data_IF_497722580209
#
_entry.id   IF_497722580209
#
_cell.length_a   1.000
_cell.length_b   1.000
_cell.length_c   1.000
_cell.angle_alpha   90.00
_cell.angle_beta   90.00
_cell.angle_gamma   90.00
#
_symmetry.space_group_name_H-M   'P 1'
#
loop_
_entity.id
_entity.type
_entity.pdbx_description
1 polymer ?
#
# COMPACT_ATOMS: atom_id res chain seq x y z
N UNK A 1 6.13 -14.49 -60.89
CA UNK A 1 6.31 -15.40 -60.60
C UNK A 1 7.22 -16.04 -59.77
N UNK A 2 7.37 -15.11 -58.50
CA UNK A 2 7.81 -15.53 -57.11
C UNK A 2 7.30 -15.72 -55.63
N UNK A 3 5.95 -16.15 -56.11
CA UNK A 3 4.42 -15.82 -55.31
C UNK A 3 4.19 -17.46 -55.21
N UNK A 4 4.58 -18.46 -56.08
CA UNK A 4 3.58 -19.68 -56.28
C UNK A 4 4.44 -20.40 -55.68
N UNK A 5 6.27 -20.06 -56.08
CA UNK A 5 7.30 -21.15 -54.98
C UNK A 5 7.46 -21.32 -54.07
N UNK A 6 7.00 -20.09 -53.09
CA UNK A 6 6.81 -20.16 -51.48
C UNK A 6 5.78 -21.17 -51.21
N UNK A 7 4.73 -20.79 -51.93
CA UNK A 7 3.73 -21.75 -51.08
C UNK A 7 3.64 -23.24 -51.26
N UNK A 8 4.73 -23.48 -52.33
CA UNK A 8 4.61 -25.20 -52.48
C UNK A 8 5.87 -25.79 -51.51
N UNK A 9 6.76 -24.54 -51.39
CA UNK A 9 7.81 -25.19 -50.55
C UNK A 9 7.48 -25.52 -48.58
N UNK A 10 6.47 -24.20 -48.54
CA UNK A 10 5.85 -24.08 -47.15
C UNK A 10 5.39 -25.52 -47.05
N UNK A 11 3.97 -25.67 -47.89
CA UNK A 11 2.76 -27.05 -47.91
C UNK A 11 3.73 -28.81 -47.70
N UNK A 12 5.15 -28.46 -48.81
CA UNK A 12 5.87 -29.77 -48.35
C UNK A 12 6.92 -29.78 -47.10
N UNK A 13 7.52 -28.45 -46.75
CA UNK A 13 7.91 -29.16 -45.56
C UNK A 13 6.84 -29.26 -44.31
N UNK A 14 5.61 -28.25 -44.34
CA UNK A 14 4.72 -29.01 -43.16
C UNK A 14 4.35 -30.22 -43.30
N UNK A 15 4.05 -31.01 -44.50
CA UNK A 15 3.80 -32.57 -44.66
C UNK A 15 4.40 -33.31 -43.95
N UNK A 16 5.87 -33.25 -43.67
CA UNK A 16 7.03 -34.07 -44.25
C UNK A 16 7.16 -34.04 -42.31
N UNK A 17 6.74 -33.27 -41.56
CA UNK A 17 7.12 -32.90 -40.22
C UNK A 17 5.43 -33.64 -39.37
N UNK A 18 4.84 -33.93 -40.68
CA UNK A 18 3.14 -34.55 -39.68
C UNK A 18 3.25 -36.00 -40.16
N UNK A 19 3.98 -36.61 -41.25
CA UNK A 19 3.94 -37.80 -41.56
C UNK A 19 4.98 -39.02 -40.40
N UNK A 20 6.25 -37.82 -39.77
CA UNK A 20 6.87 -38.20 -39.15
C UNK A 20 6.69 -38.22 -37.68
N UNK A 21 5.95 -37.37 -37.27
CA UNK A 21 5.20 -37.23 -35.66
C UNK A 21 4.08 -38.51 -35.71
N UNK A 22 3.81 -38.42 -36.74
CA UNK A 22 2.60 -39.81 -37.00
C UNK A 22 3.21 -41.61 -36.52
N UNK A 23 3.91 -41.65 -37.38
CA UNK A 23 4.94 -42.50 -37.57
C UNK A 23 5.67 -42.92 -35.76
N UNK A 24 6.20 -42.39 -35.29
CA UNK A 24 6.83 -42.20 -34.26
C UNK A 24 5.86 -42.39 -33.03
N UNK A 25 4.15 -41.94 -32.99
CA UNK A 25 3.10 -42.10 -32.46
C UNK A 25 3.18 -43.61 -32.34
N UNK A 26 2.72 -44.16 -33.53
CA UNK A 26 2.49 -45.82 -33.90
C UNK A 26 3.35 -46.54 -33.45
N UNK A 27 4.80 -46.56 -33.70
CA UNK A 27 5.95 -47.14 -33.08
C UNK A 27 5.73 -47.48 -31.74
N UNK A 28 5.20 -46.20 -30.89
CA UNK A 28 5.34 -46.02 -29.28
C UNK A 28 4.27 -47.00 -28.92
N UNK A 29 3.12 -46.97 -29.38
CA UNK A 29 2.23 -47.82 -29.13
C UNK A 29 2.06 -48.64 -29.61
N UNK A 30 3.02 -49.04 -30.54
CA UNK A 30 3.44 -51.07 -30.62
C UNK A 30 4.14 -51.42 -29.83
N UNK A 31 5.43 -50.85 -29.01
CA UNK A 31 6.30 -50.50 -28.31
C UNK A 31 5.55 -50.91 -26.49
N UNK A 32 4.57 -50.38 -26.51
CA UNK A 32 3.71 -50.01 -25.28
C UNK A 32 3.06 -51.60 -25.01
N UNK A 33 2.39 -51.81 -26.29
CA UNK A 33 1.31 -53.50 -26.52
C UNK A 33 2.27 -54.93 -26.22
N UNK A 34 3.55 -54.74 -27.11
CA UNK A 34 4.32 -55.63 -26.66
C UNK A 34 4.70 -55.51 -25.47
N UNK A 35 4.68 -54.59 -24.22
CA UNK A 35 5.44 -54.30 -23.26
C UNK A 35 4.26 -55.30 -21.95
N UNK A 36 2.77 -54.94 -22.55
CA UNK A 36 1.69 -55.41 -21.82
C UNK A 36 1.83 -57.36 -22.29
N UNK A 37 2.00 -57.96 -23.70
CA UNK A 37 1.98 -58.89 -23.04
C UNK A 37 3.04 -60.08 -22.98
N UNK A 38 4.08 -59.47 -22.27
CA UNK A 38 5.69 -60.25 -22.08
C UNK A 38 5.47 -60.21 -20.60
N UNK A 39 4.48 -59.68 -19.77
CA UNK A 39 4.20 -60.39 -18.34
C UNK A 39 4.04 -61.74 -17.93
N UNK A 40 4.69 -62.47 -17.13
CA UNK A 40 4.58 -64.25 -17.31
C UNK A 40 3.59 -64.16 -15.99
N UNK A 41 2.40 -65.00 -16.52
CA UNK A 41 1.49 -65.29 -15.67
C UNK A 41 1.81 -66.65 -14.78
N UNK A 42 2.80 -66.14 -14.04
CA UNK A 42 3.37 -67.37 -13.19
C UNK A 42 2.68 -67.39 -11.04
N UNK A 43 1.77 -68.01 -11.36
CA UNK A 43 0.72 -68.24 -9.83
C UNK A 43 1.92 -69.39 -9.17
N UNK A 44 2.31 -68.63 -8.45
CA UNK A 44 2.94 -69.64 -7.41
C UNK A 44 2.34 -68.88 -5.57
N UNK A 45 1.38 -68.89 -5.17
CA UNK A 45 1.00 -68.77 -3.78
C UNK A 45 1.92 -69.32 -2.61
N UNK A 46 3.38 -68.91 -2.47
CA UNK A 46 3.74 -69.36 -1.18
C UNK A 46 3.00 -68.08 -0.04
N UNK A 47 2.21 -68.65 0.65
CA UNK A 47 1.68 -67.60 2.33
C UNK A 47 2.58 -66.60 2.54
N UNK A 48 2.05 -65.52 2.19
CA UNK A 48 3.03 -64.26 2.56
C UNK A 48 2.09 -64.08 4.16
N UNK A 49 3.26 -63.57 5.21
CA UNK A 49 2.51 -62.91 6.57
C UNK A 49 1.73 -62.45 6.03
N UNK A 50 0.54 -61.85 6.68
CA UNK A 50 -0.50 -61.13 6.81
C UNK A 50 -0.39 -60.58 7.90
N UNK A 51 -0.72 -59.42 7.87
CA UNK A 51 -0.99 -58.91 9.62
C UNK A 51 -2.11 -58.62 9.95
N UNK A 52 -2.38 -58.81 11.13
CA UNK A 52 -3.76 -59.03 12.28
C UNK A 52 -3.25 -58.23 13.34
N UNK A 53 -4.73 -58.61 13.88
CA UNK A 53 -4.98 -56.80 15.28
C UNK A 53 -5.70 -58.09 16.43
N UNK A 54 -5.53 -57.66 17.13
CA UNK A 54 -6.26 -58.50 18.35
C UNK A 54 -7.26 -57.62 18.55
N UNK A 55 -8.78 -58.15 18.78
CA UNK A 55 -9.90 -57.95 18.83
C UNK A 55 -10.11 -57.07 20.24
N UNK A 56 -10.97 -56.07 20.57
CA UNK A 56 -11.28 -55.14 21.29
C UNK A 56 -12.54 -55.92 22.10
N UNK A 57 -12.94 -57.38 22.14
CA UNK A 57 -13.69 -57.61 22.93
C UNK A 57 -13.01 -58.09 24.47
N UNK A 58 -12.35 -58.29 24.74
CA UNK A 58 -11.69 -58.84 25.81
C UNK A 58 -10.20 -57.77 25.92
N UNK A 59 -10.40 -57.75 27.19
CA UNK A 59 -9.65 -56.79 28.33
C UNK A 59 -8.00 -57.07 28.06
N UNK A 60 -7.72 -58.35 27.82
CA UNK A 60 -6.27 -58.94 27.91
C UNK A 60 -6.26 -60.35 26.95
N UNK A 61 -5.70 -60.68 26.52
CA UNK A 61 -5.79 -61.76 25.78
C UNK A 61 -4.15 -62.57 25.73
N UNK A 62 -4.33 -63.79 26.39
CA UNK A 62 -3.19 -64.96 26.70
C UNK A 62 -2.33 -65.39 25.32
N UNK A 63 -1.07 -65.35 25.52
CA UNK A 63 -0.53 -65.96 24.54
C UNK A 63 0.57 -66.89 25.28
N UNK A 64 0.23 -68.65 24.28
CA UNK A 64 0.50 -69.47 25.12
C UNK A 64 1.80 -70.15 24.26
N UNK A 65 2.58 -70.83 25.21
CA UNK A 65 3.56 -71.65 24.64
C UNK A 65 3.59 -72.66 23.27
N UNK A 66 2.12 -73.13 23.64
CA UNK A 66 1.40 -74.43 22.88
C UNK A 66 0.00 -73.92 22.71
N UNK A 67 -0.20 -74.96 21.65
CA UNK A 67 -1.76 -75.27 21.17
C UNK A 67 -2.57 -75.80 22.35
N UNK A 68 -3.27 -75.36 23.30
CA UNK A 68 -4.13 -75.95 24.42
C UNK A 68 -4.14 -75.09 25.58
N UNK A 69 -5.11 -75.50 26.12
CA UNK A 69 -5.23 -74.68 27.79
C UNK A 69 -4.07 -75.06 28.52
N UNK A 70 -3.46 -76.20 28.72
CA UNK A 70 -3.23 -77.03 29.50
C UNK A 70 -1.12 -76.28 29.36
N UNK A 71 -0.70 -75.25 28.44
CA UNK A 71 -0.24 -74.72 28.24
C UNK A 71 0.41 -73.44 28.41
N UNK A 72 1.63 -73.06 29.17
CA UNK A 72 2.08 -72.02 29.78
C UNK A 72 1.53 -70.83 29.22
N UNK A 73 1.11 -69.74 30.05
CA UNK A 73 1.33 -68.29 29.10
C UNK A 73 2.17 -67.62 29.19
N UNK A 74 2.69 -67.41 28.29
CA UNK A 74 3.93 -66.36 27.78
C UNK A 74 3.62 -65.27 28.24
N UNK A 75 2.45 -64.38 27.64
CA UNK A 75 2.30 -63.29 28.00
C UNK A 75 0.88 -62.52 27.82
N UNK A 76 0.68 -61.62 28.25
CA UNK A 76 -0.73 -60.71 27.68
C UNK A 76 -0.90 -59.73 26.74
N UNK A 77 -1.05 -60.02 26.00
CA UNK A 77 -1.52 -58.95 24.43
C UNK A 77 -2.64 -57.79 25.08
N UNK A 78 -2.01 -56.72 24.86
CA UNK A 78 -3.71 -55.48 24.75
C UNK A 78 -4.40 -55.73 23.58
N UNK A 79 -5.75 -55.25 23.80
CA UNK A 79 -6.48 -55.35 22.50
C UNK A 79 -5.84 -54.22 21.70
N UNK A 80 -5.70 -54.50 20.14
CA UNK A 80 -5.69 -53.92 19.09
C UNK A 80 -3.75 -54.08 19.02
N UNK A 81 -3.27 -54.85 19.79
CA UNK A 81 -2.10 -55.23 19.50
C UNK A 81 -2.02 -55.72 18.15
N UNK A 82 -1.05 -55.18 17.30
CA UNK A 82 -0.47 -55.85 15.99
C UNK A 82 0.56 -56.67 16.21
N UNK A 83 -0.30 -57.70 15.47
CA UNK A 83 0.67 -59.45 15.14
C UNK A 83 1.12 -60.07 13.89
N UNK A 84 1.90 -60.78 13.75
CA UNK A 84 1.77 -61.31 12.50
C UNK A 84 1.89 -62.56 12.59
N UNK A 85 0.78 -63.35 11.59
CA UNK A 85 0.64 -64.02 11.96
C UNK A 85 1.20 -65.40 10.71
N UNK A 86 1.40 -66.37 11.22
CA UNK A 86 2.02 -67.49 10.47
C UNK A 86 1.08 -68.44 10.00
N UNK A 87 1.87 -68.99 8.94
CA UNK A 87 0.81 -70.27 7.82
C UNK A 87 0.28 -71.28 8.89
N UNK A 88 1.16 -71.73 9.86
CA UNK A 88 1.15 -72.42 10.88
C UNK A 88 -0.75 -72.16 11.44
N UNK A 89 -1.76 -72.13 11.59
CA UNK A 89 -3.05 -72.01 11.89
C UNK A 89 -3.84 -73.65 11.92
N UNK A 90 -4.66 -73.75 12.92
CA UNK A 90 -5.55 -74.95 12.91
C UNK A 90 -7.18 -74.19 13.16
N UNK A 91 -8.19 -74.68 13.27
CA UNK A 91 -9.16 -74.23 13.60
C UNK A 91 -9.69 -73.03 14.80
N UNK A 92 -8.71 -73.73 15.97
CA UNK A 92 -9.05 -73.06 16.84
C UNK A 92 -7.94 -71.82 17.38
N UNK A 93 -6.60 -72.42 17.03
CA UNK A 93 -5.27 -71.90 17.60
C UNK A 93 -4.62 -71.43 16.03
N UNK A 94 -3.91 -70.57 16.55
CA UNK A 94 -2.57 -69.61 15.22
C UNK A 94 -1.70 -69.21 15.84
N UNK A 95 -0.53 -69.65 15.35
CA UNK A 95 0.82 -69.13 15.70
C UNK A 95 1.17 -67.72 15.28
N UNK A 96 1.63 -66.73 16.42
CA UNK A 96 1.61 -65.62 16.05
C UNK A 96 2.83 -65.06 16.71
N UNK A 97 3.80 -64.30 15.84
CA UNK A 97 4.41 -63.20 16.04
C UNK A 97 4.23 -61.87 16.97
N UNK A 98 4.52 -61.97 17.93
CA UNK A 98 4.08 -60.03 18.76
C UNK A 98 5.37 -59.34 19.32
N UNK A 99 6.39 -59.40 18.17
CA UNK A 99 7.71 -58.87 18.46
C UNK A 99 8.84 -59.06 18.09
N UNK A 100 10.18 -58.62 17.75
CA UNK A 100 11.46 -59.05 17.11
C UNK A 100 11.93 -60.17 18.36
N UNK A 101 11.50 -61.45 17.19
CA UNK A 101 12.04 -63.16 17.92
C UNK A 101 11.01 -63.63 18.43
N UNK A 102 9.86 -63.25 19.04
CA UNK A 102 8.67 -63.62 20.19
C UNK A 102 7.33 -64.19 19.61
N UNK A 103 7.76 -65.33 19.28
CA UNK A 103 6.18 -66.32 19.32
C UNK A 103 5.50 -66.62 19.91
N UNK A 104 4.30 -67.52 19.20
CA UNK A 104 3.55 -68.02 20.19
C UNK A 104 1.57 -68.27 19.86
N UNK A 105 1.19 -69.14 20.81
CA UNK A 105 -0.45 -69.49 20.11
C UNK A 105 -1.51 -68.67 20.83
N UNK A 106 -1.95 -68.22 20.28
CA UNK A 106 -3.35 -67.29 20.69
C UNK A 106 -4.66 -68.17 19.84
N UNK A 107 -5.92 -67.81 20.32
CA UNK A 107 -6.96 -68.42 19.65
C UNK A 107 -7.42 -67.38 18.68
N UNK A 108 -7.57 -68.45 17.41
CA UNK A 108 -7.79 -67.34 16.14
C UNK A 108 -9.46 -66.46 16.06
N UNK A 109 -10.37 -66.89 17.18
CA UNK A 109 -11.62 -65.96 17.52
C UNK A 109 -11.12 -64.46 18.20
N UNK A 110 -9.66 -64.35 18.54
CA UNK A 110 -9.24 -63.10 19.19
C UNK A 110 -8.25 -62.16 18.10
N UNK A 111 -8.34 -63.05 17.01
CA UNK A 111 -7.61 -62.21 15.22
C UNK A 111 -8.67 -61.54 14.80
N UNK A 112 -8.11 -60.63 14.16
CA UNK A 112 -9.40 -59.52 13.24
C UNK A 112 -8.03 -59.39 12.27
N UNK A 113 -9.08 -59.15 10.96
CA UNK A 113 -8.20 -58.72 9.80
C UNK A 113 -8.24 -57.00 9.90
N UNK A 114 -9.26 -56.86 10.61
CA UNK A 114 -9.73 -55.51 10.54
C UNK A 114 -8.81 -54.20 11.86
N UNK A 115 -8.46 -53.38 11.33
CA UNK A 115 -8.26 -52.11 12.55
C UNK A 115 -9.04 -52.23 13.53
N UNK A 116 -8.72 -52.38 14.85
CA UNK A 116 -10.25 -52.51 16.36
C UNK A 116 -10.70 -51.03 16.37
N UNK A 117 -11.56 -50.79 16.53
CA UNK A 117 -12.26 -49.63 16.80
C UNK A 117 -11.64 -48.95 17.54
N UNK A 118 -11.15 -49.35 19.22
CA UNK A 118 -10.19 -48.03 20.01
C UNK A 118 -9.37 -47.54 19.60
N UNK A 119 -8.77 -48.39 18.39
CA UNK A 119 -7.38 -47.33 17.57
C UNK A 119 -8.00 -46.44 16.90
N UNK A 120 -9.06 -46.73 15.75
CA UNK A 120 -9.31 -46.00 15.42
C UNK A 120 -10.01 -44.26 15.60
N UNK A 121 -10.85 -45.00 16.88
CA UNK A 121 -11.08 -43.80 17.86
C UNK A 121 -9.92 -43.02 18.46
N UNK A 122 -8.85 -43.32 18.94
CA UNK A 122 -7.53 -42.46 19.29
C UNK A 122 -7.05 -42.04 18.19
N UNK A 123 -6.88 -42.59 17.13
CA UNK A 123 -6.18 -42.09 16.26
C UNK A 123 -7.04 -40.36 15.27
N UNK A 124 -8.42 -40.95 15.21
CA UNK A 124 -9.49 -39.75 14.95
C UNK A 124 -9.66 -38.72 15.97
N UNK A 125 -9.58 -39.06 17.08
CA UNK A 125 -9.94 -38.14 18.55
C UNK A 125 -8.53 -37.06 18.14
N UNK A 126 -6.96 -37.53 17.99
CA UNK A 126 -5.87 -37.01 17.98
C UNK A 126 -5.99 -35.99 16.20
N UNK A 127 -6.84 -36.46 15.34
CA UNK A 127 -6.23 -36.12 14.34
C UNK A 127 -7.71 -34.36 14.50
N UNK A 128 -9.09 -34.66 15.09
CA UNK A 128 -9.85 -33.69 15.36
C UNK A 128 -8.87 -32.85 16.13
N UNK A 129 -8.33 -33.14 17.53
CA UNK A 129 -7.31 -32.20 18.35
C UNK A 129 -6.40 -31.86 17.25
N UNK A 130 -5.47 -31.87 16.41
CA UNK A 130 -4.54 -31.67 15.67
C UNK A 130 -5.64 -30.32 14.35
N UNK A 131 -6.60 -30.33 14.35
CA UNK A 131 -7.22 -29.97 13.37
C UNK A 131 -8.02 -28.87 14.00
N UNK A 132 -8.08 -29.13 14.95
CA UNK A 132 -8.67 -27.67 15.67
C UNK A 132 -7.78 -26.59 16.42
N UNK A 133 -6.78 -27.27 16.31
CA UNK A 133 -5.18 -26.81 16.64
C UNK A 133 -5.14 -25.99 15.36
N UNK A 134 -5.30 -26.41 14.49
CA UNK A 134 -4.91 -25.93 13.31
C UNK A 134 -5.91 -24.51 12.42
N UNK A 135 -7.25 -25.28 13.19
CA UNK A 135 -8.12 -24.04 12.86
C UNK A 135 -8.21 -23.41 13.33
N UNK A 136 -7.96 -23.12 14.83
CA UNK A 136 -7.70 -22.57 15.63
C UNK A 136 -6.28 -20.98 15.53
N UNK A 137 -5.05 -21.60 15.07
CA UNK A 137 -3.75 -20.75 14.78
C UNK A 137 -4.06 -19.84 13.05
N UNK A 138 -4.94 -21.17 12.40
CA UNK A 138 -5.07 -20.28 11.39
C UNK A 138 -6.51 -18.80 11.09
N UNK A 139 -7.52 -19.52 12.56
CA UNK A 139 -8.01 -17.71 12.44
C UNK A 139 -7.60 -16.92 12.94
N UNK A 140 -6.72 -17.29 14.34
CA UNK A 140 -5.80 -16.18 14.78
C UNK A 140 -5.29 -15.14 13.87
N UNK A 141 -4.84 -16.37 12.71
CA UNK A 141 -3.06 -15.33 11.50
C UNK A 141 -4.32 -14.51 11.24
N UNK A 142 -5.34 -14.98 10.40
CA UNK A 142 -6.47 -14.54 9.75
C UNK A 142 -7.07 -13.04 10.26
N UNK A 143 -7.30 -13.79 11.43
CA UNK A 143 -7.68 -11.96 12.51
C UNK A 143 -6.60 -10.59 12.11
N UNK A 144 -5.08 -11.26 13.00
CA UNK A 144 -4.04 -10.61 12.58
C UNK A 144 -3.97 -10.27 10.90
N UNK A 145 -4.23 -10.53 9.68
CA UNK A 145 -3.87 -9.97 8.75
C UNK A 145 -5.17 -9.25 8.30
N UNK A 146 -6.26 -9.86 8.81
CA UNK A 146 -7.50 -8.62 8.56
C UNK A 146 -7.01 -7.43 9.27
N UNK A 147 -6.70 -7.00 10.46
CA UNK A 147 -5.99 -6.21 11.08
C UNK A 147 -5.12 -5.36 10.69
N UNK A 148 -4.23 -6.29 10.49
CA UNK A 148 -3.24 -5.32 9.64
C UNK A 148 -3.24 -4.92 8.38
N UNK A 149 -4.27 -5.29 7.47
CA UNK A 149 -4.82 -4.64 6.46
C UNK A 149 -6.30 -3.73 6.22
N UNK A 150 -6.48 -3.64 7.43
CA UNK A 150 -7.58 -2.46 7.87
C UNK A 150 -6.57 -1.19 8.10
N UNK A 151 -5.95 -1.78 8.83
CA UNK A 151 -4.83 -0.49 9.27
C UNK A 151 -4.02 0.54 8.32
N UNK A 152 -3.41 -0.60 7.51
CA UNK A 152 -2.43 -0.22 6.10
C UNK A 152 -3.66 0.69 4.93
N UNK A 153 -4.43 0.37 5.07
CA UNK A 153 -5.78 0.84 4.03
C UNK A 153 -6.20 2.18 5.06
N UNK A 154 -6.20 2.29 6.06
CA UNK A 154 -6.25 3.48 6.67
C UNK A 154 -5.32 4.20 6.49
N UNK A 155 -4.38 4.24 6.83
CA UNK A 155 -2.64 4.69 6.66
C UNK A 155 -2.78 4.99 5.03
N UNK A 156 -2.82 4.38 3.65
CA UNK A 156 -2.47 4.91 2.64
C UNK A 156 -3.73 5.83 2.19
N UNK A 157 -5.27 5.46 2.89
CA UNK A 157 -6.00 7.56 2.66
C UNK A 157 -5.67 8.02 3.19
N UNK A 158 -4.52 7.86 4.75
CA UNK A 158 -4.49 9.23 5.57
C UNK A 158 -3.11 9.55 4.73
N UNK A 159 -2.18 9.06 4.03
CA UNK A 159 -1.15 9.77 3.15
C UNK A 159 -1.93 10.08 1.98
N UNK A 160 -2.52 9.32 0.92
CA UNK A 160 -2.87 9.92 0.14
C UNK A 160 -3.92 11.49 -0.09
N UNK A 161 -4.47 11.91 1.30
CA UNK A 161 -4.76 12.93 1.63
C UNK A 161 -4.11 14.06 2.13
N UNK A 162 -2.77 13.59 2.76
CA UNK A 162 -1.57 14.83 3.16
C UNK A 162 -0.86 14.75 1.58
N UNK A 163 -0.85 13.76 0.96
CA UNK A 163 -0.11 14.12 -0.83
C UNK A 163 -1.34 14.75 -1.61
N UNK A 164 -2.47 15.13 -1.79
CA UNK A 164 -3.30 16.19 -2.59
C UNK A 164 -3.19 17.16 -1.60
N UNK A 165 -3.25 17.52 -0.22
CA UNK A 165 -2.74 18.39 0.42
C UNK A 165 -1.81 19.12 0.34
N UNK A 166 -0.44 18.38 0.16
CA UNK A 166 0.80 19.36 0.47
C UNK A 166 1.00 19.91 -1.56
N UNK A 167 0.27 18.79 -2.27
CA UNK A 167 0.23 19.21 -3.55
C UNK A 167 -0.45 20.33 -3.82
N UNK A 168 -1.91 20.48 -3.44
CA UNK A 168 -2.44 21.83 -3.77
C UNK A 168 -1.80 22.81 -3.10
N UNK A 169 -1.26 23.04 -1.83
CA UNK A 169 -0.75 23.89 -0.82
C UNK A 169 0.88 24.34 -1.54
N UNK A 170 1.40 23.45 -2.39
CA UNK A 170 2.58 23.59 -3.51
C UNK A 170 2.22 24.37 -4.68
N UNK A 171 1.09 23.84 -5.22
CA UNK A 171 0.48 24.50 -6.61
C UNK A 171 0.38 26.39 -6.03
N UNK A 172 -0.55 26.27 -4.87
CA UNK A 172 -0.99 27.41 -4.42
C UNK A 172 0.28 28.16 -3.94
N UNK A 173 1.21 28.32 -3.60
CA UNK A 173 2.31 28.77 -2.97
C UNK A 173 3.27 28.79 -4.24
N UNK A 174 2.92 28.58 -5.00
CA UNK A 174 4.05 28.66 -6.52
C UNK A 174 3.09 29.95 -7.41
N UNK A 175 1.76 29.47 -7.41
CA UNK A 175 0.86 30.74 -8.26
C UNK A 175 1.41 32.09 -6.84
N UNK A 176 0.72 31.99 -5.60
CA UNK A 176 0.97 33.17 -4.76
C UNK A 176 2.19 33.69 -4.78
N UNK A 177 3.35 33.02 -5.06
CA UNK A 177 4.69 33.61 -5.46
C UNK A 177 5.12 34.36 -7.12
N UNK A 178 4.42 33.84 -7.62
CA UNK A 178 4.58 34.63 -9.22
C UNK A 178 3.33 35.88 -9.59
N UNK A 179 2.26 35.41 -8.37
CA UNK A 179 1.10 36.73 -8.63
C UNK A 179 2.16 38.19 -7.80
N UNK A 180 2.91 37.50 -6.64
CA UNK A 180 3.39 38.42 -5.97
C UNK A 180 4.69 39.38 -6.28
N UNK A 181 4.98 39.07 -7.21
CA UNK A 181 5.87 39.43 -8.36
C UNK A 181 5.21 40.38 -8.69
N UNK A 182 4.35 40.17 -9.58
CA UNK A 182 3.36 40.83 -10.58
C UNK A 182 3.25 41.85 -9.68
N UNK A 183 2.33 41.30 -8.08
CA UNK A 183 1.64 42.97 -7.05
C UNK A 183 2.94 43.67 -7.13
N UNK A 184 4.47 43.51 -7.22
CA UNK A 184 5.54 43.85 -6.72
C UNK A 184 5.61 45.27 -7.71
N UNK A 185 5.61 44.91 -8.97
CA UNK A 185 5.64 45.64 -10.21
C UNK A 185 4.28 46.60 -10.80
N UNK A 186 3.17 46.35 -10.14
CA UNK A 186 2.48 46.85 -10.16
C UNK A 186 2.48 47.85 -8.94
N UNK A 187 2.38 47.68 -7.58
CA UNK A 187 3.52 48.92 -6.60
C UNK A 187 3.91 49.74 -7.11
N UNK A 188 5.27 48.94 -7.57
CA UNK A 188 6.39 50.19 -8.12
C UNK A 188 5.69 51.00 -9.32
N UNK A 189 5.03 50.48 -10.06
CA UNK A 189 4.57 51.33 -11.14
C UNK A 189 3.16 52.25 -10.57
N UNK A 190 2.65 51.93 -9.98
CA UNK A 190 1.35 52.77 -8.81
C UNK A 190 2.64 53.82 -8.34
N UNK A 191 3.40 53.64 -7.08
CA UNK A 191 4.47 54.80 -6.61
C UNK A 191 5.01 55.66 -7.46
N UNK A 192 5.23 55.15 -8.94
CA UNK A 192 5.85 55.85 -10.21
C UNK A 192 5.03 57.03 -10.32
N UNK A 193 3.65 56.51 -10.32
CA UNK A 193 2.40 57.48 -11.26
C UNK A 193 2.03 58.41 -10.03
N UNK A 194 1.96 57.58 -8.63
CA UNK A 194 2.10 58.43 -7.64
C UNK A 194 2.70 59.90 -7.10
N UNK A 195 3.89 59.45 -7.50
CA UNK A 195 4.65 60.40 -7.17
C UNK A 195 4.62 61.67 -8.52
N UNK A 196 4.74 61.15 -10.00
CA UNK A 196 4.09 62.00 -11.44
C UNK A 196 2.90 62.89 -10.75
N UNK A 197 2.17 61.91 -10.67
CA UNK A 197 0.83 62.82 -10.04
C UNK A 197 0.68 64.03 -8.73
N UNK A 198 1.85 63.29 -7.76
CA UNK A 198 2.09 64.60 -6.78
C UNK A 198 3.18 65.62 -7.29
N UNK A 199 4.13 65.36 -7.97
CA UNK A 199 4.53 66.45 -8.57
C UNK A 199 4.02 67.89 -9.26
N UNK A 200 3.13 66.90 -10.52
CA UNK A 200 2.17 67.70 -11.22
C UNK A 200 1.48 68.73 -10.39
N UNK A 201 0.88 68.15 -9.00
CA UNK A 201 -0.46 68.73 -8.41
C UNK A 201 0.83 69.75 -7.96
N UNK A 202 2.05 69.24 -7.15
CA UNK A 202 2.92 70.61 -6.30
C UNK A 202 3.46 71.41 -7.17
N UNK A 203 4.11 71.14 -8.49
CA UNK A 203 3.75 72.34 -10.17
C UNK A 203 2.97 73.12 -9.45
N UNK A 204 1.79 72.97 -10.17
CA UNK A 204 0.51 73.06 -10.14
C UNK A 204 0.44 74.76 -9.14
N UNK A 205 0.10 73.61 -7.71
CA UNK A 205 -0.22 74.30 -6.64
C UNK A 205 1.37 75.74 -6.35
N UNK A 206 2.14 75.29 -6.58
CA UNK A 206 3.14 76.31 -6.79
C UNK A 206 3.28 77.16 -7.53
N UNK A 207 2.36 77.12 -8.90
CA UNK A 207 2.37 77.98 -9.74
C UNK A 207 1.11 79.07 -9.25
N UNK A 208 0.24 78.13 -8.85
CA UNK A 208 -1.12 79.07 -8.36
C UNK A 208 -0.20 80.00 -7.37
N UNK A 209 0.35 79.35 -6.26
CA UNK A 209 0.38 80.34 -5.15
C UNK A 209 1.79 81.46 -5.34
N UNK A 210 2.36 81.26 -6.23
CA UNK A 210 3.57 81.81 -7.17
C UNK A 210 2.78 83.26 -8.00
N UNK A 211 1.42 82.86 -8.14
CA UNK A 211 0.90 83.96 -9.22
C UNK A 211 0.05 84.71 -7.85
N UNK A 212 -0.47 84.24 -7.35
CA UNK A 212 -1.27 84.66 -5.96
C UNK A 212 -0.31 85.51 -5.30
N UNK A 213 0.61 85.48 -4.77
CA UNK A 213 2.12 86.42 -4.07
C UNK A 213 2.26 87.04 -5.73
N UNK A 214 2.21 87.39 -6.58
CA UNK A 214 2.92 88.50 -7.93
C UNK A 214 1.98 89.18 -7.21
N UNK A 215 0.19 88.73 -7.39
CA UNK A 215 -1.12 89.39 -7.17
C UNK A 215 -0.86 90.29 -6.06
N UNK A 216 -0.64 89.72 -4.87
CA UNK A 216 -0.72 90.51 -3.69
C UNK A 216 0.62 91.53 -3.33
N UNK A 217 1.47 91.43 -4.06
CA UNK A 217 2.80 92.01 -3.86
C UNK A 217 2.32 93.38 -4.93
N UNK A 218 1.61 93.34 -5.82
CA UNK A 218 0.72 94.49 -6.86
C UNK A 218 0.18 95.29 -6.21
N UNK A 219 -0.32 94.76 -5.01
CA UNK A 219 -1.62 95.51 -4.15
C UNK A 219 -1.30 96.04 -3.18
N UNK A 220 0.21 95.37 -2.63
CA UNK A 220 1.17 96.14 -1.28
C UNK A 220 1.88 97.34 -2.06
N UNK A 221 2.45 97.47 -2.73
CA UNK A 221 3.00 98.23 -3.85
C UNK A 221 2.03 99.41 -4.22
N UNK A 222 0.67 99.34 -5.08
CA UNK A 222 0.17 100.06 -5.27
C UNK A 222 -0.42 101.28 -3.49
N UNK A 223 -1.02 100.31 -2.49
CA UNK A 223 -1.04 100.65 -1.13
C UNK A 223 0.15 101.62 -0.60
N UNK A 224 1.31 101.27 -1.07
CA UNK A 224 2.44 101.85 -0.52
C UNK A 224 2.57 103.21 -1.21
N UNK A 225 2.43 103.29 -2.71
CA UNK A 225 2.54 104.50 -3.66
C UNK A 225 1.22 105.48 -2.88
N UNK A 226 0.54 105.21 -2.73
CA UNK A 226 -1.11 106.02 -2.53
C UNK A 226 -0.29 106.36 -1.25
N UNK A 227 0.27 105.63 0.27
CA UNK A 227 0.73 106.72 0.77
C UNK A 227 1.47 107.78 1.03
N UNK A 228 2.40 107.16 -0.15
CA UNK A 228 3.27 108.08 -0.55
C UNK A 228 3.53 109.50 -1.00
N UNK A 229 2.23 109.72 -1.63
CA UNK A 229 1.52 110.30 -2.76
C UNK A 229 0.99 111.34 -1.46
N UNK A 230 0.26 110.64 -0.37
CA UNK A 230 -0.72 111.64 0.67
C UNK A 230 0.11 112.43 1.34
N UNK A 231 1.82 111.21 1.74
CA UNK A 231 2.74 112.28 2.79
C UNK A 231 3.43 113.37 1.95
N UNK A 232 3.51 113.35 0.45
CA UNK A 232 4.10 114.71 -0.49
C UNK A 232 3.08 115.50 -0.61
N UNK A 233 1.60 115.50 -0.54
CA UNK A 233 0.41 116.73 -0.61
C UNK A 233 0.58 117.16 0.23
N UNK A 234 0.49 116.45 2.03
CA UNK A 234 0.53 117.02 3.43
C UNK A 234 1.64 117.52 3.35
N UNK A 235 2.96 117.34 3.52
CA UNK A 235 3.66 118.33 3.30
C UNK A 235 3.79 119.40 2.27
N UNK A 236 3.75 119.92 1.03
CA UNK A 236 2.91 120.65 0.41
C UNK A 236 2.42 121.65 0.85
N UNK A 237 1.01 120.75 1.60
CA UNK A 237 0.44 121.87 2.34
C UNK A 237 0.75 122.25 3.42
N UNK A 238 1.53 121.70 4.39
CA UNK A 238 2.28 122.37 5.18
C UNK A 238 3.25 123.15 5.22
N UNK A 239 3.91 123.23 4.26
CA UNK A 239 4.83 124.50 3.66
C UNK A 239 4.68 124.89 2.85
N UNK A 240 3.18 125.52 2.81
CA UNK A 240 1.91 126.60 2.57
C UNK A 240 1.96 127.05 3.30
N UNK A 241 1.09 126.46 4.67
CA UNK A 241 0.81 127.18 5.85
C UNK A 241 1.83 127.75 6.34
N UNK A 242 3.06 127.43 6.10
CA UNK A 242 4.31 128.10 7.37
C UNK A 242 4.39 129.29 6.64
N UNK A 243 4.42 129.40 5.05
CA UNK A 243 4.57 131.39 4.81
C UNK A 243 3.39 132.08 5.36
N UNK A 244 2.68 132.02 5.78
CA UNK A 244 1.83 132.77 6.52
C UNK A 244 1.97 132.97 7.90
N UNK A 245 3.08 132.76 8.64
CA UNK A 245 3.42 132.80 9.83
C UNK A 245 5.13 133.76 9.98
N UNK A 246 5.20 134.22 8.91
CA UNK A 246 6.24 135.28 9.19
C UNK A 246 5.89 136.46 8.41
N UNK A 247 5.31 137.12 9.43
CA UNK A 247 5.08 139.16 9.15
C UNK A 247 4.95 139.87 10.70
N UNK A 248 5.30 140.60 11.26
CA UNK A 248 5.52 141.47 12.31
C UNK A 248 5.60 141.55 13.61
N UNK A 249 6.98 141.69 13.95
CA UNK A 249 6.66 142.84 15.04
C UNK A 249 8.27 143.31 14.79
N UNK A 250 8.83 144.39 14.29
CA UNK A 250 9.03 146.14 14.74
C UNK A 250 9.79 146.06 15.91
N UNK A 251 10.71 146.81 15.37
CA UNK A 251 11.42 148.38 15.61
C UNK A 251 11.92 148.51 17.43
N UNK A 252 12.99 149.02 17.43
CA UNK A 252 13.55 149.77 18.85
C UNK A 252 14.22 149.47 20.06
N UNK A 253 15.53 149.17 19.75
CA UNK A 253 16.48 150.90 19.69
C UNK A 253 17.77 150.38 20.23
#
# INVERSE_FOLDING_TARGET
MLLFDLDLRLTAWRRNNIMSRLHHHFSILVLILGLIVSLPLNGQTAGEPFRQYVSDTLRVIPIRAGRGREYKIMTFLPPGAAVTNFAEEDEEWARVSYGPEKEGWILRRYLTNRKPASLLLSTAKRQVEELTKKVDALSSTNHEYRRGNTNLLSEVKKLTKKVKALSHDYNKLKTDSAQFLELKEKHETLLKKYKEIKTVYDNQKNNQDLLKRAYTIKWFLSGAAVILLGIIIGMMIQALRNRRRRSDSLRLR
#
